data_IF_061921888744
#
_entry.id   IF_061921888744
#
_cell.length_a   1.000
_cell.length_b   1.000
_cell.length_c   1.000
_cell.angle_alpha   90.00
_cell.angle_beta   90.00
_cell.angle_gamma   90.00
#
_symmetry.space_group_name_H-M   'P 1'
#
loop_
_entity.id
_entity.type
_entity.pdbx_description
1 polymer ?
#
# COMPACT_ATOMS: atom_id res chain seq x y z
N UNK A 1 3.37 -0.44 1.54
CA UNK A 1 2.40 -1.66 1.57
C UNK A 1 3.58 -3.09 1.22
N UNK A 2 4.63 -3.61 2.64
CA UNK A 2 5.45 -4.71 2.67
C UNK A 2 5.12 -5.46 2.85
N UNK A 3 4.35 -5.64 4.26
CA UNK A 3 3.78 -7.08 4.66
C UNK A 3 2.58 -7.53 4.20
N UNK A 4 2.13 -6.93 3.66
CA UNK A 4 0.63 -7.40 2.43
C UNK A 4 1.21 -7.82 1.10
N UNK A 5 2.69 -7.71 0.57
CA UNK A 5 3.55 -8.88 -0.48
C UNK A 5 3.86 -9.87 0.46
N UNK A 6 4.27 -9.88 1.36
CA UNK A 6 4.60 -10.98 2.63
C UNK A 6 3.78 -11.62 2.33
N UNK A 7 2.68 -11.83 2.63
CA UNK A 7 0.84 -12.47 2.72
C UNK A 7 1.24 -13.37 1.57
N UNK A 8 0.69 -12.77 0.43
CA UNK A 8 0.20 -12.88 -0.82
C UNK A 8 0.86 -13.16 -2.35
N UNK A 9 2.44 -12.42 -1.95
CA UNK A 9 3.05 -12.67 -3.20
C UNK A 9 3.73 -14.16 -3.59
N UNK A 10 3.62 -14.52 -4.87
CA UNK A 10 3.99 -16.09 -5.25
C UNK A 10 5.39 -16.35 -5.66
N UNK A 11 6.37 -15.33 -4.71
CA UNK A 11 7.59 -15.53 -4.69
C UNK A 11 8.22 -15.73 -5.96
N UNK A 12 8.24 -14.68 -7.17
CA UNK A 12 9.17 -14.61 -8.37
C UNK A 12 10.62 -14.43 -8.08
N UNK A 13 11.13 -13.87 -7.10
CA UNK A 13 12.08 -13.44 -7.06
C UNK A 13 13.04 -15.43 -6.16
N UNK A 14 12.50 -16.00 -5.21
CA UNK A 14 12.77 -16.95 -5.06
C UNK A 14 13.03 -17.70 -6.17
N UNK A 15 12.57 -18.06 -7.29
CA UNK A 15 12.56 -19.03 -8.29
C UNK A 15 13.86 -18.68 -9.49
N UNK A 16 14.42 -17.06 -8.97
CA UNK A 16 15.29 -16.79 -9.79
C UNK A 16 16.67 -16.73 -8.91
N UNK A 17 16.62 -17.60 -7.72
CA UNK A 17 17.74 -17.35 -6.57
C UNK A 17 18.92 -17.97 -7.36
N UNK A 18 19.92 -17.21 -6.65
CA UNK A 18 21.21 -17.68 -7.49
C UNK A 18 21.38 -19.15 -6.51
N UNK A 19 21.34 -19.42 -5.29
CA UNK A 19 21.25 -20.59 -4.65
C UNK A 19 20.70 -21.92 -5.00
N UNK A 20 19.52 -21.45 -5.86
CA UNK A 20 19.32 -22.75 -6.54
C UNK A 20 19.89 -23.77 -7.76
N UNK A 21 21.26 -22.61 -7.72
CA UNK A 21 22.45 -23.78 -8.74
C UNK A 21 23.15 -24.65 -7.56
N UNK A 22 22.98 -24.50 -6.09
CA UNK A 22 24.02 -25.19 -5.21
C UNK A 22 22.71 -26.07 -4.15
N UNK A 23 21.88 -25.48 -3.90
CA UNK A 23 20.63 -25.87 -3.09
C UNK A 23 19.26 -25.72 -3.00
N UNK A 24 18.31 -25.37 -2.16
CA UNK A 24 16.59 -24.59 -2.22
C UNK A 24 17.06 -23.35 -2.34
N UNK A 25 16.00 -22.57 -2.89
CA UNK A 25 15.95 -20.73 -2.84
C UNK A 25 16.51 -20.35 -1.49
N UNK A 26 16.56 -19.26 -1.03
CA UNK A 26 16.34 -18.62 0.53
C UNK A 26 14.87 -18.35 0.59
N UNK A 27 14.00 -18.39 1.32
CA UNK A 27 12.73 -18.25 1.65
C UNK A 27 12.45 -16.91 1.54
N UNK A 28 12.89 -15.89 0.96
CA UNK A 28 12.31 -14.47 1.06
C UNK A 28 11.26 -13.84 1.29
N UNK A 29 10.25 -13.97 0.14
CA UNK A 29 8.68 -13.71 1.00
C UNK A 29 8.54 -14.20 2.72
N UNK A 30 9.06 -15.08 2.74
CA UNK A 30 8.70 -15.39 4.74
C UNK A 30 10.04 -14.07 5.38
N UNK A 31 11.11 -14.28 4.87
CA UNK A 31 12.11 -13.01 5.43
C UNK A 31 11.05 -11.55 5.50
N UNK A 32 11.01 -11.34 4.73
CA UNK A 32 9.76 -10.03 3.87
C UNK A 32 9.31 -10.05 5.27
N UNK A 33 8.18 -11.02 5.51
CA UNK A 33 6.90 -10.95 6.15
C UNK A 33 7.56 -10.49 7.67
N UNK A 34 8.28 -11.35 7.94
CA UNK A 34 8.48 -11.67 9.41
C UNK A 34 9.63 -9.91 9.61
N UNK A 35 10.36 -9.31 8.99
CA UNK A 35 10.81 -7.85 9.08
C UNK A 35 9.49 -7.47 8.71
N UNK A 36 8.79 -7.61 8.11
CA UNK A 36 7.90 -6.09 7.89
C UNK A 36 6.98 -6.10 9.12
N UNK A 37 6.43 -7.40 10.02
CA UNK A 37 6.08 -7.27 10.65
C UNK A 37 6.36 -6.61 12.14
N UNK A 38 7.90 -6.42 11.81
CA UNK A 38 8.33 -5.53 13.53
C UNK A 38 9.14 -4.15 13.10
N UNK A 39 8.75 -4.50 11.55
CA UNK A 39 9.32 -2.84 11.24
C UNK A 39 8.67 -1.68 11.57
N UNK A 40 9.34 -0.55 11.65
CA UNK A 40 7.96 1.03 11.46
C UNK A 40 8.48 1.64 10.54
N UNK A 41 8.22 1.96 9.48
CA UNK A 41 8.46 3.15 8.53
C UNK A 41 8.36 3.75 9.06
N UNK A 42 8.32 5.22 9.11
CA UNK A 42 8.02 6.29 8.86
C UNK A 42 9.13 7.24 7.80
N UNK A 43 8.18 8.02 6.77
CA UNK A 43 8.70 8.79 5.66
C UNK A 43 8.29 10.13 6.36
N UNK A 44 9.98 11.02 6.16
CA UNK A 44 9.24 12.46 6.21
C UNK A 44 8.34 12.98 4.93
N UNK A 45 8.15 13.58 5.12
CA UNK A 45 6.80 14.78 4.01
C UNK A 45 8.08 15.73 3.07
N UNK A 46 8.77 15.78 2.46
CA UNK A 46 9.35 16.66 1.79
C UNK A 46 8.67 18.03 1.93
N UNK A 47 9.45 19.31 1.43
CA UNK A 47 9.12 20.58 1.51
C UNK A 47 7.43 20.57 0.50
N UNK A 48 6.21 21.37 0.85
CA UNK A 48 5.25 21.69 0.29
C UNK A 48 5.67 22.36 -1.12
N UNK A 49 4.84 21.65 -2.08
CA UNK A 49 4.89 22.05 -3.72
C UNK A 49 4.15 23.19 -3.94
N UNK A 50 2.95 22.87 -3.02
CA UNK A 50 2.03 24.05 -3.29
C UNK A 50 1.05 23.38 -4.17
N UNK A 51 1.26 22.30 -4.82
CA UNK A 51 0.66 20.88 -5.62
C UNK A 51 -0.24 20.37 -5.01
N UNK A 52 -1.77 19.95 -5.83
CA UNK A 52 -2.61 19.25 -5.50
C UNK A 52 -2.71 18.00 -6.46
N UNK A 53 -2.96 16.70 -5.98
CA UNK A 53 -3.19 15.67 -6.84
C UNK A 53 -3.84 14.61 -6.21
N UNK A 54 -5.18 14.65 -7.59
CA UNK A 54 -6.26 13.43 -7.07
C UNK A 54 -5.84 12.39 -7.46
N UNK A 55 -6.29 11.41 -6.67
CA UNK A 55 -6.15 9.61 -6.74
C UNK A 55 -7.40 9.08 -6.62
N UNK A 56 -7.77 8.45 -8.19
CA UNK A 56 -8.68 7.34 -7.60
C UNK A 56 -8.88 6.23 -7.88
N UNK A 57 -9.31 5.60 -6.50
CA UNK A 57 -9.49 4.11 -6.19
C UNK A 57 -8.02 4.08 -5.10
N UNK A 58 -8.55 3.15 -4.24
CA UNK A 58 -8.09 3.17 -2.77
C UNK A 58 -7.47 1.65 -2.72
N UNK A 59 -7.13 1.09 -4.15
CA UNK A 59 -5.95 0.02 -4.45
C UNK A 59 -4.95 -0.04 -4.04
N UNK A 60 -4.21 -1.19 -4.23
CA UNK A 60 -2.58 -1.03 -3.93
C UNK A 60 -1.59 -0.06 -4.79
N UNK A 61 -2.05 0.22 -5.72
CA UNK A 61 -1.71 1.03 -6.49
C UNK A 61 -2.13 2.73 -5.91
N UNK A 62 -3.30 2.78 -6.42
CA UNK A 62 -3.66 4.23 -5.54
C UNK A 62 -3.09 4.57 -4.14
N UNK A 63 -2.94 3.45 -3.70
CA UNK A 63 -2.33 4.01 -1.85
C UNK A 63 -0.85 4.47 -2.30
N UNK A 64 -0.38 2.88 -3.20
CA UNK A 64 1.16 3.24 -3.14
C UNK A 64 1.65 4.82 -3.90
N UNK A 65 1.05 4.84 -4.65
CA UNK A 65 0.62 6.03 -5.68
C UNK A 65 0.74 7.57 -4.67
N UNK A 66 -0.54 7.95 -3.88
CA UNK A 66 -0.29 8.56 -2.61
C UNK A 66 0.94 8.31 -1.60
N UNK A 67 1.12 7.21 -1.41
CA UNK A 67 2.13 7.42 -0.44
C UNK A 67 3.54 8.12 -1.00
N UNK A 68 3.89 7.94 -2.36
CA UNK A 68 4.96 8.43 -2.76
C UNK A 68 4.92 10.53 -3.17
N UNK A 69 3.53 10.09 -3.85
CA UNK A 69 3.32 11.86 -4.00
C UNK A 69 3.15 12.82 -2.95
N UNK A 70 2.94 12.25 -1.44
CA UNK A 70 2.80 12.76 -0.36
C UNK A 70 4.16 12.96 0.02
N UNK A 71 5.08 12.01 0.11
CA UNK A 71 6.74 11.72 0.57
C UNK A 71 7.31 13.13 -0.47
N UNK A 72 6.66 13.64 -1.43
CA UNK A 72 7.24 14.54 -2.60
C UNK A 72 7.29 16.12 -2.13
N UNK A 73 5.92 16.19 -1.04
CA UNK A 73 5.30 17.22 -0.70
C UNK A 73 4.25 17.71 -1.70
N UNK A 74 3.82 17.01 -2.40
CA UNK A 74 2.60 17.35 -2.84
C UNK A 74 1.66 16.94 -2.17
N UNK A 75 -0.04 18.05 -2.46
CA UNK A 75 -1.21 17.53 -1.64
C UNK A 75 -1.67 16.73 -2.24
N UNK A 76 -2.15 15.40 -1.41
CA UNK A 76 -2.85 14.27 -1.72
C UNK A 76 -4.44 14.48 -1.59
N UNK A 77 -5.21 13.76 -2.41
CA UNK A 77 -6.57 13.64 -1.96
C UNK A 77 -6.70 12.12 -2.81
N UNK A 78 -7.42 11.16 -2.06
CA UNK A 78 -7.87 10.09 -2.31
C UNK A 78 -9.32 9.59 -2.57
N UNK A 79 -9.93 9.44 -3.57
CA UNK A 79 -11.22 8.71 -3.69
C UNK A 79 -11.96 7.86 -4.14
N UNK A 80 -12.63 7.25 -3.15
CA UNK A 80 -12.90 5.70 -3.09
C UNK A 80 -14.55 5.83 -3.62
N UNK A 81 -14.66 4.71 -4.15
CA UNK A 81 -16.62 4.47 -4.49
C UNK A 81 -16.73 3.80 -3.11
N UNK A 82 -16.03 2.69 -2.61
CA UNK A 82 -16.34 2.12 -1.59
C UNK A 82 -16.82 3.22 0.26
N UNK A 83 -17.21 2.09 1.18
CA UNK A 83 -16.91 2.76 2.42
C UNK A 83 -15.83 2.52 3.24
N UNK A 84 -14.89 1.61 2.76
CA UNK A 84 -13.44 1.48 2.74
C UNK A 84 -12.50 1.72 2.13
N UNK A 85 -11.08 1.43 2.55
CA UNK A 85 -10.00 1.70 1.77
C UNK A 85 -9.62 0.50 1.50
N UNK A 86 -8.47 -0.02 -0.02
CA UNK A 86 -7.82 -1.09 0.34
C UNK A 86 -8.06 -2.20 -0.49
N UNK A 87 -9.39 -1.52 -1.79
CA UNK A 87 -9.74 -2.36 -2.99
C UNK A 87 -10.11 -3.71 -2.71
N UNK A 88 -9.19 -4.53 -3.60
CA UNK A 88 -9.39 -5.55 -4.22
C UNK A 88 -8.77 -6.45 -2.54
N UNK A 89 -7.46 -6.10 -1.75
CA UNK A 89 -6.70 -6.57 -1.22
C UNK A 89 -7.64 -7.06 0.37
N UNK A 90 -9.21 -5.96 0.52
CA UNK A 90 -10.20 -6.25 1.34
C UNK A 90 -11.08 -7.24 0.69
N UNK A 91 -11.53 -6.95 -0.67
CA UNK A 91 -12.27 -7.85 -1.39
C UNK A 91 -12.20 -9.30 -1.93
N UNK A 92 -11.60 -8.95 -3.02
CA UNK A 92 -10.93 -10.32 -3.25
C UNK A 92 -9.91 -11.73 -2.85
N UNK A 93 -9.60 -10.83 -1.85
CA UNK A 93 -8.36 -12.22 -0.90
C UNK A 93 -9.54 -12.50 -0.16
N UNK A 94 -9.13 -14.38 0.17
CA UNK A 94 -9.75 -14.35 1.72
C UNK A 94 -8.96 -14.33 2.93
N UNK A 95 -9.59 -13.99 4.26
CA UNK A 95 -8.95 -13.77 5.28
C UNK A 95 -7.88 -14.12 5.94
N UNK A 96 -7.73 -15.49 5.84
CA UNK A 96 -6.93 -16.52 5.92
C UNK A 96 -5.51 -16.60 5.51
N UNK A 97 -5.87 -15.68 4.07
CA UNK A 97 -4.18 -15.67 3.28
C UNK A 97 -3.99 -14.00 3.52
N UNK A 98 -4.70 -13.22 3.67
CA UNK A 98 -4.29 -11.96 4.14
C UNK A 98 -5.32 -11.61 5.30
N UNK A 99 -4.77 -11.09 6.23
CA UNK A 99 -5.61 -10.87 7.64
C UNK A 99 -6.19 -9.00 7.71
N UNK A 100 -7.23 -8.93 7.78
CA UNK A 100 -7.75 -7.37 7.24
C UNK A 100 -6.68 -6.65 8.11
N UNK A 101 -7.00 -6.77 9.47
CA UNK A 101 -6.00 -5.78 10.14
C UNK A 101 -4.23 -5.60 9.65
N UNK A 102 -3.71 -6.36 9.28
CA UNK A 102 -2.39 -6.07 8.09
C UNK A 102 -2.42 -5.18 7.37
N UNK A 103 -3.83 -4.98 6.63
CA UNK A 103 -4.12 -4.59 5.60
C UNK A 103 -4.27 -3.09 6.01
N UNK A 104 -5.46 -3.10 7.26
CA UNK A 104 -5.48 -1.45 7.92
C UNK A 104 -4.64 -1.05 8.15
N UNK A 105 -3.65 -1.98 9.05
CA UNK A 105 -2.60 -1.18 9.86
C UNK A 105 -1.19 -0.67 8.96
N UNK A 106 -1.27 -0.70 7.67
CA UNK A 106 -0.79 -0.25 6.25
C UNK A 106 -1.44 0.74 5.68
N UNK A 107 -2.49 0.73 5.65
CA UNK A 107 -3.51 1.67 5.15
C UNK A 107 -3.18 3.42 6.09
N UNK A 108 -3.29 2.79 7.74
CA UNK A 108 -3.32 4.00 8.85
C UNK A 108 -1.90 4.59 8.56
N UNK A 109 -0.95 3.41 8.40
CA UNK A 109 0.43 4.39 8.23
C UNK A 109 0.67 5.09 7.15
N UNK A 110 -0.03 4.73 5.84
CA UNK A 110 0.20 5.58 4.75
C UNK A 110 -0.71 6.92 4.91
N UNK A 111 -1.69 6.92 5.89
CA UNK A 111 -2.67 8.01 5.96
C UNK A 111 -2.15 8.93 6.86
N UNK A 112 -1.71 8.70 8.09
CA UNK A 112 -0.62 8.94 8.79
C UNK A 112 0.18 10.44 8.34
N UNK A 113 0.90 10.37 6.74
CA UNK A 113 1.52 11.07 6.13
C UNK A 113 0.57 12.46 6.15
N UNK A 114 -0.66 12.53 6.15
CA UNK A 114 -1.73 13.61 5.91
C UNK A 114 -2.44 13.57 4.78
N UNK A 115 -3.16 12.71 4.04
CA UNK A 115 -3.15 12.03 3.09
C UNK A 115 -4.55 12.54 3.09
N UNK A 116 -5.65 12.96 2.23
CA UNK A 116 -6.94 13.73 2.76
C UNK A 116 -7.94 11.94 2.17
N UNK A 117 -8.71 11.68 2.23
CA UNK A 117 -9.62 10.48 1.62
C UNK A 117 -10.99 11.05 1.90
N UNK A 118 -11.61 10.89 0.19
CA UNK A 118 -12.74 10.58 0.39
C UNK A 118 -13.49 9.48 0.02
N UNK A 119 -14.08 8.66 0.83
CA UNK A 119 -15.04 7.25 0.42
C UNK A 119 -16.19 7.88 -0.03
N UNK A 120 -17.12 6.47 -0.39
CA UNK A 120 -18.19 6.41 -1.17
C UNK A 120 -18.78 7.71 -2.38
N UNK A 121 -17.20 8.32 -2.82
CA UNK A 121 -17.08 9.37 -3.54
C UNK A 121 -17.07 8.56 -5.38
N UNK A 122 -16.86 8.15 -6.15
CA UNK A 122 -17.15 7.94 -7.19
C UNK A 122 -17.10 8.60 -8.77
N UNK A 123 -17.43 9.59 -8.53
CA UNK A 123 -17.81 10.88 -9.57
C UNK A 123 -17.73 11.55 -9.31
N UNK A 124 -17.47 12.48 -8.08
CA UNK A 124 -17.79 13.88 -7.84
C UNK A 124 -16.39 15.15 -7.68
N UNK A 125 -15.34 14.32 -8.25
CA UNK A 125 -14.42 14.84 -8.30
C UNK A 125 -14.17 16.92 -8.58
N UNK A 126 -14.90 16.79 -9.67
CA UNK A 126 -14.89 18.29 -10.14
C UNK A 126 -15.39 19.63 -9.02
N UNK A 127 -15.82 18.87 -7.85
CA UNK A 127 -16.23 20.03 -6.96
C UNK A 127 -15.31 20.10 -5.29
N UNK A 128 -14.47 19.20 -5.72
CA UNK A 128 -13.47 19.14 -4.60
C UNK A 128 -12.37 20.43 -4.83
N UNK A 129 -12.19 20.99 -5.97
CA UNK A 129 -10.75 21.83 -6.64
C UNK A 129 -11.02 22.87 -6.64
#
# INVERSE_FOLDING_TARGET
MVEVLGHICTHPCEDACRRNHLSESICVRELKKFVAQRAFYTSSVRKDKGKRVAIIGSGPAGLTAAYFLRVLGYRVTLFEQMAFLGGMLKIGIPFYRLPRRVVDKEIEEILKLGIKVELKNAWRIWKTF
#
